data_IF_062864936902
#
_entry.id   IF_062864936902
#
_cell.length_a   1.000
_cell.length_b   1.000
_cell.length_c   1.000
_cell.angle_alpha   90.00
_cell.angle_beta   90.00
_cell.angle_gamma   90.00
#
_symmetry.space_group_name_H-M   'P 1'
#
loop_
_entity.id
_entity.type
_entity.pdbx_description
1 polymer ?
#
# COMPACT_ATOMS: atom_id res chain seq x y z
N UNK A 1 24.24 -9.38 2.54
CA UNK A 1 23.34 -8.24 3.01
C UNK A 1 22.13 -8.57 3.72
N UNK A 2 21.51 -7.29 4.29
CA UNK A 2 20.21 -7.81 4.97
C UNK A 2 18.62 -6.45 4.48
N UNK A 3 18.14 -6.97 3.93
CA UNK A 3 16.97 -6.13 3.64
C UNK A 3 15.76 -6.53 4.97
N UNK A 4 15.34 -5.43 5.73
CA UNK A 4 14.66 -5.12 6.63
C UNK A 4 12.95 -4.24 6.19
N UNK A 5 12.04 -5.45 5.92
CA UNK A 5 10.91 -5.14 5.09
C UNK A 5 10.66 -5.60 3.93
N UNK A 6 10.09 -6.82 4.14
CA UNK A 6 9.68 -7.27 2.83
C UNK A 6 8.38 -6.76 2.01
N UNK A 7 7.97 -5.00 2.21
CA UNK A 7 6.98 -4.42 1.10
C UNK A 7 7.48 -4.59 0.08
N UNK A 8 6.94 -3.79 -1.22
CA UNK A 8 7.44 -3.47 -2.80
C UNK A 8 8.39 -2.95 -2.28
N UNK A 9 9.62 -1.90 -1.94
CA UNK A 9 10.66 -1.61 -1.53
C UNK A 9 11.63 -2.49 -1.37
N UNK A 10 11.13 -3.79 -0.11
CA UNK A 10 12.36 -4.36 0.13
C UNK A 10 12.41 -5.76 -0.76
N UNK A 11 10.84 -6.13 -1.24
CA UNK A 11 11.14 -7.19 -2.29
C UNK A 11 12.28 -7.04 -3.48
N UNK A 12 11.79 -5.83 -3.89
CA UNK A 12 12.64 -5.48 -5.30
C UNK A 12 14.17 -5.32 -4.67
N UNK A 13 14.52 -4.89 -3.95
CA UNK A 13 15.68 -4.58 -3.38
C UNK A 13 16.34 -6.06 -2.54
N UNK A 14 15.75 -7.18 -2.21
CA UNK A 14 16.64 -7.93 -2.38
C UNK A 14 16.36 -9.20 -3.46
N UNK A 15 15.51 -9.09 -4.28
CA UNK A 15 15.27 -9.62 -5.68
C UNK A 15 16.49 -9.17 -6.15
N UNK A 16 17.03 -8.01 -6.67
CA UNK A 16 17.45 -7.39 -7.39
C UNK A 16 19.29 -7.56 -6.64
N UNK A 17 19.40 -7.80 -5.88
CA UNK A 17 20.85 -8.20 -4.90
C UNK A 17 20.81 -9.49 -5.45
N UNK A 18 20.04 -10.05 -5.02
CA UNK A 18 20.08 -11.70 -5.16
C UNK A 18 20.32 -12.35 -6.86
N UNK A 19 19.68 -12.00 -7.35
CA UNK A 19 20.22 -11.55 -8.99
C UNK A 19 21.39 -11.17 -9.57
N UNK A 20 21.81 -10.60 -8.82
CA UNK A 20 23.64 -10.04 -8.83
C UNK A 20 24.52 -10.74 -8.07
N UNK A 21 24.34 -12.03 -7.56
CA UNK A 21 25.14 -12.85 -6.58
C UNK A 21 25.20 -12.57 -5.29
N UNK A 22 24.68 -11.84 -5.03
CA UNK A 22 24.90 -10.93 -3.36
C UNK A 22 23.99 -12.41 -2.69
N UNK A 23 24.62 -12.52 -1.57
CA UNK A 23 23.86 -12.92 -0.05
C UNK A 23 22.94 -11.97 0.35
N UNK A 24 21.85 -12.48 0.44
CA UNK A 24 21.09 -11.60 0.62
C UNK A 24 19.67 -12.50 1.77
N UNK A 25 19.49 -11.67 3.07
CA UNK A 25 18.77 -12.15 3.97
C UNK A 25 17.31 -10.74 3.77
N UNK A 26 16.28 -11.26 3.88
CA UNK A 26 14.74 -10.39 3.68
C UNK A 26 14.24 -10.74 4.44
N UNK A 27 13.93 -10.04 5.83
CA UNK A 27 13.32 -9.96 7.21
C UNK A 27 11.76 -9.32 6.78
N UNK A 28 10.86 -10.13 7.20
CA UNK A 28 9.50 -9.26 7.31
C UNK A 28 8.98 -10.85 8.09
N UNK A 29 7.79 -10.21 8.64
CA UNK A 29 6.95 -11.15 9.47
C UNK A 29 4.98 -11.12 9.37
N UNK A 30 4.93 -10.61 8.63
CA UNK A 30 3.32 -10.46 8.62
C UNK A 30 2.65 -10.33 6.71
N UNK A 31 3.66 -11.21 6.05
CA UNK A 31 3.08 -11.31 4.79
C UNK A 31 1.88 -13.00 4.57
N UNK A 32 1.20 -12.85 3.74
CA UNK A 32 0.72 -11.67 3.07
C UNK A 32 -0.09 -10.66 4.53
N UNK A 33 -0.29 -9.34 3.66
CA UNK A 33 -0.77 -8.13 4.44
C UNK A 33 -1.50 -7.17 3.93
N UNK A 34 -2.71 -6.35 4.45
CA UNK A 34 -3.16 -5.49 4.03
C UNK A 34 -2.52 -4.47 3.86
N UNK A 35 -2.78 -3.30 2.58
CA UNK A 35 -2.47 -1.61 2.94
C UNK A 35 -3.40 -1.00 2.75
N UNK A 36 -3.54 0.34 3.02
CA UNK A 36 -4.38 1.09 2.84
C UNK A 36 -4.13 2.19 1.60
N UNK A 37 -4.55 1.41 0.60
CA UNK A 37 -3.81 1.93 -1.04
C UNK A 37 -5.16 1.48 -2.23
N UNK A 38 -5.07 2.32 -2.68
CA UNK A 38 -6.13 1.83 -4.13
C UNK A 38 -5.65 0.69 -4.85
N UNK A 39 -4.19 0.25 -5.05
CA UNK A 39 -3.81 -0.36 -5.96
C UNK A 39 -3.01 0.12 -7.19
N UNK A 40 -3.27 1.38 -7.39
CA UNK A 40 -2.97 1.69 -9.41
C UNK A 40 -1.90 1.54 -9.17
N UNK A 41 -1.11 0.90 -10.59
CA UNK A 41 0.00 1.01 -10.84
C UNK A 41 0.23 1.56 -11.90
N UNK A 42 1.44 2.03 -11.91
CA UNK A 42 1.53 3.46 -13.30
C UNK A 42 2.32 2.42 -14.32
N UNK A 43 2.81 2.45 -15.61
CA UNK A 43 3.16 1.63 -16.26
C UNK A 43 4.49 0.69 -16.57
N UNK A 44 5.51 2.52 -15.45
CA UNK A 44 6.76 1.91 -15.42
C UNK A 44 7.18 1.35 -14.21
N UNK A 45 6.12 1.51 -13.55
CA UNK A 45 5.98 0.32 -12.20
C UNK A 45 5.58 -0.99 -12.55
N UNK A 46 4.82 -1.14 -13.64
CA UNK A 46 4.73 -2.61 -14.37
C UNK A 46 5.55 -3.54 -14.71
N UNK A 47 6.28 -2.64 -15.96
CA UNK A 47 7.53 -2.98 -16.36
C UNK A 47 8.74 -3.32 -15.93
N UNK A 48 8.85 -2.55 -14.29
CA UNK A 48 10.00 -2.84 -13.46
C UNK A 48 9.86 -4.21 -12.56
N UNK A 49 8.13 -4.22 -12.43
CA UNK A 49 8.08 -5.19 -11.45
C UNK A 49 7.93 -7.07 -11.97
N UNK A 50 7.69 -6.79 -13.38
CA UNK A 50 7.01 -7.93 -14.52
C UNK A 50 5.72 -8.77 -13.55
N UNK A 51 5.02 -7.52 -13.98
CA UNK A 51 3.50 -8.30 -13.16
C UNK A 51 2.85 -9.05 -13.56
N UNK A 52 2.47 -10.63 -12.97
CA UNK A 52 1.40 -11.52 -13.60
C UNK A 52 0.62 -11.32 -14.43
N UNK A 53 -0.35 -11.33 -15.15
CA UNK A 53 -1.47 -11.18 -15.62
C UNK A 53 -2.49 -11.58 -14.40
N UNK A 54 -2.49 -12.81 -13.70
CA UNK A 54 -3.05 -13.12 -12.27
C UNK A 54 -3.11 -12.38 -10.83
N UNK A 55 -2.19 -11.10 -10.92
CA UNK A 55 -1.99 -10.43 -10.19
C UNK A 55 -3.03 -8.94 -10.92
N UNK A 56 -3.66 -9.17 -11.87
CA UNK A 56 -4.21 -7.73 -12.07
C UNK A 56 -5.77 -7.99 -12.42
N UNK A 57 -6.31 -6.82 -11.48
CA UNK A 57 -7.85 -7.09 -11.33
C UNK A 57 -8.14 -6.49 -12.38
N UNK A 58 -8.24 -4.84 -12.88
CA UNK A 58 -8.09 -4.19 -14.08
C UNK A 58 -7.25 -3.95 -14.89
N UNK A 59 -7.53 -3.03 -15.92
CA UNK A 59 -6.82 -2.30 -16.38
C UNK A 59 -7.11 -0.49 -16.13
N UNK A 60 -6.10 0.21 -15.99
CA UNK A 60 -6.67 1.50 -15.47
C UNK A 60 -7.28 2.21 -17.14
N UNK A 61 -8.08 2.74 -17.36
CA UNK A 61 -8.06 3.56 -18.51
C UNK A 61 -8.18 5.21 -18.21
N UNK A 62 -8.33 5.71 -17.17
CA UNK A 62 -8.31 7.10 -17.42
C UNK A 62 -8.18 7.44 -15.61
N UNK A 63 -7.43 8.48 -14.94
CA UNK A 63 -7.22 9.42 -14.13
C UNK A 63 -8.32 10.80 -13.94
N UNK A 64 -9.17 10.80 -13.20
CA UNK A 64 -9.59 11.98 -13.10
C UNK A 64 -9.27 12.99 -11.37
N UNK A 65 -9.16 13.92 -11.47
CA UNK A 65 -9.35 14.72 -10.57
C UNK A 65 -10.67 15.37 -10.36
N UNK A 66 -11.40 15.30 -9.07
CA UNK A 66 -13.06 16.03 -8.84
C UNK A 66 -11.87 17.33 -7.91
N UNK A 67 -12.45 18.24 -8.08
CA UNK A 67 -12.87 19.48 -6.93
C UNK A 67 -13.97 19.98 -7.09
N UNK A 68 -14.97 20.28 -6.35
CA UNK A 68 -15.95 20.79 -6.14
C UNK A 68 -17.28 20.22 -7.35
N UNK A 69 -17.15 21.42 -8.01
CA UNK A 69 -18.44 20.84 -9.19
C UNK A 69 -16.98 20.30 -10.45
N UNK A 70 -15.52 20.72 -10.40
CA UNK A 70 -14.92 20.67 -11.97
C UNK A 70 -14.55 19.13 -11.71
N UNK A 71 -14.40 18.89 -12.51
CA UNK A 71 -13.78 17.02 -13.18
C UNK A 71 -12.73 17.01 -14.28
N UNK A 72 -11.30 16.96 -13.96
CA UNK A 72 -10.20 16.63 -14.82
C UNK A 72 -10.26 15.31 -14.71
N UNK A 73 -10.56 14.71 -16.26
CA UNK A 73 -10.46 13.48 -16.95
C UNK A 73 -9.09 13.07 -18.08
N UNK A 74 -8.04 12.41 -17.50
CA UNK A 74 -7.09 12.45 -18.46
C UNK A 74 -6.80 10.49 -18.46
N UNK A 75 -6.81 10.69 -19.62
CA UNK A 75 -6.71 9.11 -20.43
C UNK A 75 -5.15 8.66 -20.09
N UNK A 76 -5.02 7.43 -19.28
CA UNK A 76 -3.66 6.85 -19.23
C UNK A 76 -4.25 5.29 -20.04
N UNK A 77 -2.55 5.05 -20.94
CA UNK A 77 -2.29 3.77 -21.64
C UNK A 77 -1.74 3.08 -20.33
N UNK A 78 -2.41 1.36 -20.74
CA UNK A 78 -1.49 0.82 -20.09
C UNK A 78 -1.24 0.79 -18.66
N UNK A 79 -2.11 1.61 -17.72
CA UNK A 79 -2.04 1.24 -15.87
C UNK A 79 -2.80 0.37 -15.77
N UNK A 80 -2.42 -0.25 -14.57
CA UNK A 80 -3.58 -1.31 -14.09
C UNK A 80 -3.26 -1.09 -12.56
N UNK A 81 -4.55 -2.07 -12.19
CA UNK A 81 -4.76 -2.10 -10.98
C UNK A 81 -4.78 -3.28 -10.18
N UNK A 82 -4.27 -3.82 -9.24
CA UNK A 82 -3.81 -5.34 -8.20
C UNK A 82 -4.32 -5.09 -7.03
N UNK A 83 -4.54 -5.97 -6.06
CA UNK A 83 -4.73 -5.81 -4.60
C UNK A 83 -3.41 -5.83 -4.03
N UNK A 84 -3.38 -5.05 -3.11
CA UNK A 84 -1.67 -5.02 -2.84
C UNK A 84 -1.24 -6.03 -1.76
N UNK A 85 -2.68 -7.03 -1.04
CA UNK A 85 -2.32 -8.29 -0.03
C UNK A 85 -1.49 -9.23 -1.69
N UNK A 86 -2.00 -9.04 -2.40
CA UNK A 86 -1.57 -10.64 -3.48
C UNK A 86 -0.33 -9.77 -4.03
N UNK A 87 -0.46 -8.41 -4.37
CA UNK A 87 0.97 -7.93 -5.23
C UNK A 87 2.35 -8.12 -4.35
N UNK A 88 1.75 -7.46 -2.69
CA UNK A 88 3.04 -6.94 -2.42
C UNK A 88 3.43 -8.93 -2.10
N UNK A 89 2.96 -9.87 -1.76
CA UNK A 89 3.15 -11.02 -1.72
C UNK A 89 3.70 -11.62 -2.46
N UNK A 90 2.90 -11.58 -4.01
CA UNK A 90 3.99 -11.85 -5.27
C UNK A 90 5.42 -11.57 -5.46
N UNK A 91 5.58 -9.87 -4.87
CA UNK A 91 6.85 -9.49 -4.91
C UNK A 91 8.08 -10.27 -4.09
N UNK A 92 7.26 -10.54 -2.85
CA UNK A 92 8.29 -11.19 -1.64
C UNK A 92 8.29 -12.26 -1.73
N UNK A 93 7.50 -13.13 -2.92
CA UNK A 93 8.28 -14.34 -3.58
C UNK A 93 9.02 -14.26 -4.45
N UNK A 94 8.81 -13.59 -5.41
CA UNK A 94 9.85 -13.11 -6.54
C UNK A 94 11.38 -12.86 -5.39
N UNK A 95 11.61 -12.28 -4.73
CA UNK A 95 12.59 -12.24 -4.02
C UNK A 95 13.52 -13.27 -3.58
N UNK A 96 12.93 -14.37 -2.97
CA UNK A 96 12.77 -16.00 -2.69
C UNK A 96 13.05 -16.79 -3.99
N UNK A 97 12.57 -16.40 -5.10
CA UNK A 97 13.15 -17.64 -6.46
C UNK A 97 14.32 -16.96 -6.39
N UNK A 98 14.31 -15.37 -6.53
CA UNK A 98 15.97 -15.17 -6.99
C UNK A 98 16.97 -15.71 -5.77
N UNK A 99 16.84 -16.40 -5.17
CA UNK A 99 17.92 -16.57 -4.15
C UNK A 99 17.98 -16.00 -2.42
N UNK A 100 16.68 -14.72 -2.24
CA UNK A 100 17.49 -14.55 -1.16
C UNK A 100 16.68 -14.99 -0.22
N UNK A 101 17.22 -15.08 0.74
CA UNK A 101 16.67 -16.37 2.37
C UNK A 101 16.19 -15.29 3.05
N UNK A 102 14.85 -15.71 3.09
CA UNK A 102 13.36 -15.34 4.22
C UNK A 102 13.66 -15.55 5.51
N UNK A 103 13.78 -14.85 6.04
CA UNK A 103 13.46 -14.80 7.38
C UNK A 103 12.27 -14.10 7.90
N UNK A 104 11.66 -15.38 8.57
CA UNK A 104 9.97 -14.54 9.38
C UNK A 104 10.23 -13.89 10.75
N UNK A 105 10.97 -12.88 10.60
CA UNK A 105 10.88 -12.56 11.96
C UNK A 105 10.80 -10.47 11.95
N UNK A 106 10.42 -9.94 13.29
CA UNK A 106 10.52 -8.22 13.47
C UNK A 106 11.65 -7.83 13.77
N UNK A 107 12.51 -7.26 12.97
CA UNK A 107 13.41 -7.08 13.21
C UNK A 107 13.19 -6.32 14.77
N UNK A 108 13.98 -5.93 15.77
CA UNK A 108 13.77 -4.98 17.00
C UNK A 108 14.95 -4.75 17.44
N UNK A 109 16.26 -5.02 16.88
CA UNK A 109 17.59 -4.55 17.40
C UNK A 109 18.45 -4.54 15.85
N UNK A 110 19.28 -3.59 15.92
CA UNK A 110 20.28 -3.46 15.68
C UNK A 110 21.75 -2.88 15.77
N UNK A 111 22.63 -3.53 15.94
CA UNK A 111 23.94 -3.40 16.68
C UNK A 111 24.84 -2.98 15.33
N UNK A 112 25.86 -2.41 15.48
CA UNK A 112 27.36 -1.99 14.86
C UNK A 112 28.38 -2.85 15.40
N UNK A 113 28.75 -4.19 15.12
CA UNK A 113 29.66 -4.46 15.82
C UNK A 113 31.46 -4.79 15.01
N UNK A 114 31.86 -4.82 14.98
CA UNK A 114 33.63 -4.86 14.51
C UNK A 114 33.33 -4.74 12.98
N UNK A 115 32.43 -3.77 12.37
CA UNK A 115 32.42 -3.34 10.72
C UNK A 115 30.86 -4.31 10.11
N UNK A 116 30.39 -5.11 10.92
CA UNK A 116 28.86 -6.08 10.48
C UNK A 116 27.76 -5.29 11.69
N UNK A 117 26.72 -5.35 10.66
CA UNK A 117 25.29 -5.06 11.64
C UNK A 117 24.89 -6.58 12.15
N UNK A 118 24.89 -6.45 13.59
CA UNK A 118 24.08 -7.78 14.47
C UNK A 118 22.77 -7.44 14.10
N UNK A 119 21.98 -8.37 14.23
CA UNK A 119 20.53 -8.36 13.80
C UNK A 119 19.60 -9.11 14.80
N UNK A 120 18.52 -8.14 15.40
CA UNK A 120 18.05 -9.25 16.60
C UNK A 120 18.98 -10.01 17.23
N UNK A 121 20.45 -10.22 17.75
CA UNK A 121 21.17 -10.74 18.30
C UNK A 121 21.76 -11.98 17.34
N UNK A 122 20.97 -12.09 16.38
CA UNK A 122 21.29 -13.55 15.59
C UNK A 122 21.99 -13.76 14.42
N UNK A 123 21.67 -12.52 13.41
CA UNK A 123 21.95 -12.56 12.12
C UNK A 123 23.06 -11.66 11.93
N UNK A 124 24.32 -11.73 11.13
CA UNK A 124 25.09 -10.76 10.72
C UNK A 124 24.70 -10.28 9.38
N UNK A 125 25.22 -8.97 8.75
CA UNK A 125 25.36 -8.59 7.81
C UNK A 125 26.42 -7.36 7.87
N UNK A 126 27.27 -7.06 6.42
CA UNK A 126 27.91 -6.03 5.81
C UNK A 126 27.17 -4.65 5.97
N UNK A 127 25.77 -5.16 5.12
CA UNK A 127 24.99 -4.06 4.87
C UNK A 127 23.52 -3.84 5.08
N UNK A 128 23.27 -3.28 5.36
CA UNK A 128 21.94 -2.87 5.59
C UNK A 128 21.08 -1.85 4.89
N UNK A 129 20.08 -2.63 4.31
CA UNK A 129 18.48 -1.61 3.74
C UNK A 129 17.05 -1.88 4.64
N UNK A 130 17.14 -0.74 4.64
CA UNK A 130 15.84 -0.48 5.55
C UNK A 130 14.67 0.26 4.52
N UNK A 131 13.83 -1.42 4.86
CA UNK A 131 12.75 -0.77 4.12
C UNK A 131 11.59 -1.22 4.70
N UNK A 132 11.20 -1.05 5.58
CA UNK A 132 10.46 -1.73 6.95
C UNK A 132 8.95 -0.06 7.35
N UNK A 133 9.28 0.80 6.22
CA UNK A 133 8.35 1.57 6.04
C UNK A 133 8.53 2.66 6.57
N UNK A 134 7.22 3.71 7.12
CA UNK A 134 7.13 4.75 7.91
C UNK A 134 7.28 5.03 8.67
N UNK A 135 6.43 4.12 9.18
CA UNK A 135 6.55 3.38 10.82
C UNK A 135 7.56 2.30 11.30
N UNK A 136 8.65 2.19 10.29
CA UNK A 136 10.06 1.61 10.01
C UNK A 136 11.15 1.48 11.70
N UNK A 137 11.51 0.71 11.93
CA UNK A 137 12.76 0.15 13.06
C UNK A 137 14.22 0.90 12.66
N UNK A 138 14.27 0.59 11.34
CA UNK A 138 15.59 0.88 10.96
C UNK A 138 15.51 2.68 10.71
N UNK A 139 14.88 3.27 10.42
CA UNK A 139 14.51 4.20 10.15
C UNK A 139 14.93 5.20 11.35
N UNK A 140 14.20 4.75 12.58
CA UNK A 140 13.97 5.66 13.63
C UNK A 140 15.50 5.15 14.95
N UNK A 141 16.18 3.98 14.07
CA UNK A 141 17.53 3.50 14.74
C UNK A 141 18.53 4.32 14.21
N UNK A 142 18.55 4.62 12.66
CA UNK A 142 19.76 4.79 12.20
C UNK A 142 19.98 6.22 11.65
N UNK A 143 18.49 6.73 12.16
CA UNK A 143 18.20 8.31 11.22
C UNK A 143 18.50 9.26 12.31
N UNK A 144 19.15 10.69 12.10
CA UNK A 144 18.31 11.56 13.10
C UNK A 144 17.00 12.23 13.02
N UNK A 145 16.28 12.28 13.78
CA UNK A 145 15.29 12.90 13.89
C UNK A 145 15.02 14.05 12.48
N UNK A 146 14.20 13.67 10.99
CA UNK A 146 13.99 14.29 10.60
C UNK A 146 12.27 14.52 9.96
N UNK A 147 11.95 16.22 10.67
CA UNK A 147 10.48 16.90 10.61
C UNK A 147 9.92 15.92 9.63
N UNK A 148 8.54 15.66 10.23
CA UNK A 148 7.40 14.98 9.05
C UNK A 148 6.33 15.64 8.91
N UNK A 149 6.18 15.55 7.86
CA UNK A 149 4.49 15.59 8.01
C UNK A 149 3.90 14.50 7.37
N UNK A 150 3.07 14.38 8.14
CA UNK A 150 2.54 12.93 8.20
C UNK A 150 0.90 13.01 7.35
N UNK A 151 0.62 11.92 6.34
CA UNK A 151 -0.18 11.71 5.80
C UNK A 151 -0.79 10.57 6.46
N UNK A 152 -2.63 10.67 6.96
CA UNK A 152 -2.68 9.46 7.05
C UNK A 152 -3.74 8.79 6.22
N UNK A 153 -3.63 7.42 6.12
CA UNK A 153 -4.67 6.92 5.04
C UNK A 153 -5.68 5.90 5.81
N UNK A 154 -6.75 5.49 5.38
CA UNK A 154 -7.60 4.69 5.75
C UNK A 154 -8.45 4.43 4.05
N UNK A 155 -9.09 2.98 4.12
CA UNK A 155 -9.97 2.73 2.48
C UNK A 155 -9.86 1.01 2.91
N UNK A 156 -10.97 0.64 2.02
CA UNK A 156 -11.46 -0.42 2.34
C UNK A 156 -11.82 -1.07 0.70
N UNK A 157 -12.12 -2.39 0.68
CA UNK A 157 -12.90 -3.06 -0.47
C UNK A 157 -14.27 -3.10 -0.47
N UNK A 158 -15.01 -2.45 -1.57
CA UNK A 158 -16.32 -2.32 -1.50
C UNK A 158 -16.87 -2.96 -2.67
N UNK A 159 -17.23 -4.45 -2.09
CA UNK A 159 -18.53 -5.49 -2.76
C UNK A 159 -19.76 -5.15 -2.99
N UNK A 160 -20.21 -5.50 -4.19
CA UNK A 160 -21.01 -5.24 -4.60
C UNK A 160 -21.46 -4.52 -5.56
N UNK A 161 -20.73 -3.30 -5.64
CA UNK A 161 -20.91 -2.25 -6.54
C UNK A 161 -19.76 -2.64 -7.58
N UNK A 162 -20.20 -3.08 -9.07
CA UNK A 162 -19.60 -3.36 -9.61
C UNK A 162 -19.30 -1.95 -10.65
N UNK A 163 -17.96 -2.24 -10.94
CA UNK A 163 -17.53 -0.23 -11.93
C UNK A 163 -17.97 -0.49 -13.32
N UNK A 164 -18.22 0.27 -13.45
CA UNK A 164 -18.71 0.44 -15.05
C UNK A 164 -17.62 1.49 -15.85
N UNK A 165 -17.19 1.62 -15.20
CA UNK A 165 -15.35 2.23 -15.92
C UNK A 165 -14.59 2.29 -14.99
N UNK A 166 -13.32 1.91 -15.80
CA UNK A 166 -11.99 1.52 -15.10
C UNK A 166 -10.71 2.89 -14.62
N UNK A 167 -12.16 3.88 -14.62
CA UNK A 167 -11.17 5.14 -14.22
C UNK A 167 -10.79 5.24 -12.66
N UNK A 168 -9.90 5.93 -12.09
CA UNK A 168 -9.18 5.95 -10.81
C UNK A 168 -9.27 7.62 -10.88
N UNK A 169 -10.21 7.97 -9.66
CA UNK A 169 -10.55 9.08 -9.44
C UNK A 169 -9.76 9.57 -7.89
N UNK A 170 -9.61 10.54 -8.25
CA UNK A 170 -9.45 11.81 -6.85
C UNK A 170 -10.12 12.70 -6.41
N UNK A 171 -10.55 12.90 -5.19
CA UNK A 171 -11.42 13.88 -5.14
C UNK A 171 -10.85 14.91 -3.81
N UNK A 172 -10.32 16.10 -4.16
CA UNK A 172 -9.76 17.17 -3.75
C UNK A 172 -10.91 17.88 -2.81
N UNK A 173 -10.48 18.37 -1.94
CA UNK A 173 -11.27 19.46 -1.28
C UNK A 173 -12.82 18.88 -0.49
N UNK A 174 -12.53 17.45 -0.54
CA UNK A 174 -14.08 17.16 0.32
C UNK A 174 -13.77 17.41 1.89
N UNK A 175 -12.92 18.10 2.45
CA UNK A 175 -12.86 18.41 3.79
C UNK A 175 -12.54 19.65 4.18
N UNK A 176 -12.92 20.75 4.46
CA UNK A 176 -12.42 22.45 4.23
C UNK A 176 -11.18 22.42 5.35
N UNK A 177 -10.35 23.06 4.72
CA UNK A 177 -8.94 23.41 5.53
C UNK A 177 -7.59 22.06 6.08
N UNK A 178 -8.41 21.10 4.89
CA UNK A 178 -7.50 19.91 5.28
C UNK A 178 -6.57 19.75 4.10
N UNK A 179 -6.12 19.69 3.87
CA UNK A 179 -4.98 18.94 2.92
C UNK A 179 -5.12 17.20 2.74
N UNK A 180 -5.25 16.67 1.29
CA UNK A 180 -5.55 15.57 1.08
C UNK A 180 -6.71 15.64 0.20
N UNK A 181 -7.09 13.94 0.11
CA UNK A 181 -8.38 13.59 -1.32
C UNK A 181 -8.98 12.28 -0.51
N UNK A 182 -10.10 12.04 -1.16
CA UNK A 182 -10.92 10.66 -1.46
C UNK A 182 -9.89 10.35 -2.63
N UNK A 183 -10.01 8.27 -2.41
CA UNK A 183 -9.69 7.67 -3.56
C UNK A 183 -10.76 7.23 -4.24
N UNK A 184 -11.28 7.20 -5.13
CA UNK A 184 -12.20 6.03 -5.84
C UNK A 184 -11.75 5.05 -6.92
N UNK A 185 -11.70 3.79 -6.50
CA UNK A 185 -10.56 3.16 -7.73
C UNK A 185 -11.06 1.75 -7.74
N UNK A 186 -11.45 1.30 -9.29
CA UNK A 186 -11.67 -0.04 -9.49
C UNK A 186 -10.71 -0.95 -9.30
N UNK A 187 -11.71 -2.11 -9.22
CA UNK A 187 -11.21 -3.52 -8.86
C UNK A 187 -12.43 -4.72 -10.39
N UNK A 188 -12.29 -5.16 -10.79
CA UNK A 188 -12.52 -6.31 -11.43
C UNK A 188 -14.14 -6.17 -11.21
N UNK A 189 -14.60 -6.21 -10.31
CA UNK A 189 -15.94 -6.34 -9.75
C UNK A 189 -16.74 -5.35 -8.64
N UNK A 190 -15.55 -4.59 -8.23
CA UNK A 190 -15.63 -3.86 -6.92
C UNK A 190 -14.94 -2.47 -6.99
N UNK A 191 -14.90 -1.92 -6.01
CA UNK A 191 -14.09 -0.38 -5.78
C UNK A 191 -13.36 -0.75 -4.31
N UNK A 192 -12.25 0.08 -4.38
CA UNK A 192 -11.31 0.08 -3.41
C UNK A 192 -11.25 1.68 -3.08
N UNK A 193 -11.86 2.03 -1.93
CA UNK A 193 -12.26 3.31 -1.95
C UNK A 193 -12.02 3.71 -0.25
N UNK A 194 -11.32 4.96 -0.23
CA UNK A 194 -10.72 5.60 0.66
C UNK A 194 -10.02 6.94 0.72
N UNK A 195 -9.14 7.46 2.14
CA UNK A 195 -8.98 8.80 2.01
C UNK A 195 -7.85 8.65 2.71
N UNK A 196 -6.95 9.78 2.31
CA UNK A 196 -5.42 10.24 2.53
C UNK A 196 -5.51 11.77 3.17
N UNK A 197 -5.43 12.05 4.44
CA UNK A 197 -5.07 13.15 5.08
C UNK A 197 -3.86 14.01 5.82
N UNK A 198 -3.74 14.79 5.82
CA UNK A 198 -2.32 15.64 6.57
C UNK A 198 -2.80 15.66 7.71
N UNK A 199 -4.15 15.24 8.49
CA UNK A 199 -4.49 15.95 9.41
C UNK A 199 -5.38 14.98 10.36
N UNK A 200 -5.25 14.69 10.98
CA UNK A 200 -6.03 13.54 12.34
C UNK A 200 -7.51 12.88 11.37
N UNK A 201 -8.21 12.07 12.34
CA UNK A 201 -9.44 11.33 11.53
C UNK A 201 -10.56 11.55 11.51
N UNK A 202 -10.63 12.62 12.04
CA UNK A 202 -11.85 13.60 12.34
C UNK A 202 -12.64 14.22 11.60
N UNK A 203 -13.83 13.57 10.86
CA UNK A 203 -14.89 14.33 9.94
C UNK A 203 -14.34 13.05 8.58
N UNK A 204 -13.00 12.59 8.30
CA UNK A 204 -12.51 11.87 7.30
C UNK A 204 -13.41 11.06 6.95
N UNK A 205 -14.06 9.79 7.91
CA UNK A 205 -14.74 9.05 7.62
C UNK A 205 -16.48 9.25 7.44
N UNK A 206 -16.97 10.39 7.63
CA UNK A 206 -17.68 10.99 7.51
C UNK A 206 -17.91 11.72 5.88
N UNK A 207 -17.30 11.90 5.65
CA UNK A 207 -16.83 12.72 4.44
C UNK A 207 -16.77 11.80 3.36
N UNK A 208 -15.85 10.42 3.75
CA UNK A 208 -16.18 9.25 2.83
C UNK A 208 -17.95 8.69 3.08
N UNK A 209 -18.31 8.50 4.16
CA UNK A 209 -19.58 8.13 3.47
C UNK A 209 -20.60 9.10 3.14
N UNK A 210 -20.20 9.94 3.34
CA UNK A 210 -21.44 11.19 2.81
C UNK A 210 -21.15 11.00 0.82
N UNK A 211 -19.57 10.84 0.47
CA UNK A 211 -19.59 10.93 -0.60
C UNK A 211 -20.38 9.07 -1.31
N UNK A 212 -19.90 8.40 -0.96
CA UNK A 212 -20.47 6.87 -0.80
C UNK A 212 -22.07 6.99 -0.99
N UNK A 213 -22.95 7.87 0.17
CA UNK A 213 -24.14 7.84 0.18
C UNK A 213 -24.95 8.54 -1.23
N UNK A 214 -23.76 9.46 -1.56
CA UNK A 214 -24.51 11.02 -3.05
C UNK A 214 -24.19 9.54 -4.05
N UNK A 215 -23.23 9.15 -4.13
CA UNK A 215 -22.68 8.00 -5.60
C UNK A 215 -24.00 6.86 -5.65
N UNK A 216 -23.87 6.28 -4.32
CA UNK A 216 -24.60 4.83 -5.02
C UNK A 216 -25.69 4.76 -3.29
N UNK A 217 -26.65 5.65 -3.96
CA UNK A 217 -27.83 5.74 -2.52
C UNK A 217 -28.36 4.54 -1.79
N UNK A 218 -28.49 4.23 -0.84
CA UNK A 218 -28.93 3.05 0.11
C UNK A 218 -28.22 1.86 -0.19
N UNK A 219 -26.96 1.90 -0.94
CA UNK A 219 -26.41 0.71 -1.42
C UNK A 219 -24.83 0.40 -0.20
N UNK A 220 -24.62 1.42 0.91
CA UNK A 220 -23.97 1.59 2.11
C UNK A 220 -24.78 1.13 3.36
N UNK A 221 -26.18 1.23 3.51
CA UNK A 221 -26.64 1.28 4.74
C UNK A 221 -26.79 -0.31 5.01
N UNK A 222 -25.99 -0.58 6.08
CA UNK A 222 -26.01 -2.15 7.01
C UNK A 222 -25.01 -2.60 6.09
N UNK A 223 -24.39 -2.57 5.34
CA UNK A 223 -23.75 -3.79 4.52
C UNK A 223 -22.43 -3.83 4.90
N UNK A 224 -22.48 -5.51 5.22
CA UNK A 224 -21.17 -5.69 5.85
C UNK A 224 -20.04 -6.25 4.71
N UNK A 225 -18.99 -5.85 4.64
CA UNK A 225 -17.63 -5.61 3.59
C UNK A 225 -17.41 -7.28 3.59
N UNK A 226 -17.07 -7.95 2.92
CA UNK A 226 -16.50 -9.02 2.18
C UNK A 226 -15.04 -8.46 1.70
N UNK A 227 -14.03 -8.84 2.47
CA UNK A 227 -12.79 -8.54 2.55
C UNK A 227 -11.85 -9.25 1.74
N UNK A 228 -12.07 -10.44 1.66
CA UNK A 228 -11.81 -11.43 0.65
C UNK A 228 -12.66 -13.13 0.06
N UNK A 229 -11.88 -13.62 -0.92
CA UNK A 229 -12.35 -15.10 -1.11
C UNK A 229 -13.12 -15.98 0.24
N UNK A 230 -12.12 -15.67 1.11
CA UNK A 230 -12.41 -16.20 2.26
C UNK A 230 -13.95 -15.80 2.94
N UNK A 231 -14.24 -15.07 2.72
CA UNK A 231 -15.84 -14.64 3.18
C UNK A 231 -16.02 -14.04 4.73
N UNK A 232 -14.88 -12.98 5.20
CA UNK A 232 -14.51 -12.99 6.55
C UNK A 232 -14.94 -11.62 5.92
N UNK A 233 -16.15 -11.29 6.96
CA UNK A 233 -17.11 -9.91 6.60
C UNK A 233 -16.18 -8.57 7.55
N UNK A 234 -16.12 -7.72 7.12
CA UNK A 234 -15.51 -6.71 7.77
C UNK A 234 -16.66 -5.61 7.58
N UNK A 235 -17.28 -5.35 9.50
CA UNK A 235 -18.50 -4.02 9.32
C UNK A 235 -17.97 -2.66 8.88
N UNK A 236 -18.26 -2.08 8.07
CA UNK A 236 -17.77 -0.49 7.55
C UNK A 236 -17.89 -0.17 8.86
N UNK A 237 -17.68 -0.15 10.27
CA UNK A 237 -17.71 0.51 11.25
C UNK A 237 -16.19 0.13 10.83
N UNK A 238 -15.82 -1.09 11.18
CA UNK A 238 -14.17 -1.60 11.42
C UNK A 238 -13.17 -0.82 10.49
N UNK A 239 -13.17 -0.01 9.57
CA UNK A 239 -12.63 1.23 8.66
C UNK A 239 -10.64 0.87 9.77
N UNK A 240 -10.22 0.02 9.31
CA UNK A 240 -8.82 0.20 9.93
C UNK A 240 -8.22 0.99 10.78
N UNK A 241 -7.50 0.79 11.51
CA UNK A 241 -6.58 1.91 12.29
C UNK A 241 -6.04 2.64 11.40
N UNK A 242 -5.99 4.08 11.28
CA UNK A 242 -5.22 4.62 10.37
C UNK A 242 -4.18 4.59 10.46
N UNK A 243 -3.65 3.95 8.94
CA UNK A 243 -2.75 3.48 9.03
C UNK A 243 -1.80 4.76 8.66
N UNK A 244 -0.79 4.71 9.43
CA UNK A 244 -0.13 6.08 9.24
C UNK A 244 1.12 6.26 8.03
N UNK A 245 0.58 7.36 7.17
CA UNK A 245 1.85 8.02 6.24
C UNK A 245 1.78 7.17 5.30
N UNK A 246 2.06 8.17 3.99
CA UNK A 246 2.53 7.98 2.90
C UNK A 246 3.01 9.33 3.22
N UNK A 247 4.46 9.37 3.54
CA UNK A 247 5.76 10.46 3.26
C UNK A 247 6.90 10.09 3.94
N UNK A 248 7.32 9.10 3.10
CA UNK A 248 9.10 8.93 3.59
C UNK A 248 9.63 7.93 2.44
N UNK A 249 9.61 8.95 0.77
CA UNK A 249 10.38 8.39 -0.10
C UNK A 249 11.36 9.59 0.34
#
# INVERSE_FOLDING_TARGET
>A
MAVIGGGPAGASAAREAAQRGLSVLLFDHAHPRRKACGGGLPVKGIEWMDAPESSIECEMTSISFTFKSTKLKIPVNKGKMVRRDDWDFYLYNRAKEAGAGHIVERVTSLELEKGFWKINGKHTAKYVIGADGVNGFTRRRLMDRIPREHLFAAGGYYLGIKPTENEVEFILGALPGKEGYLWVFPKSDHYNIGYCFNAGTLGMKEALHKLMEERWPGEFVDRKWKLSETGETVDCKQFGSAIPSYNDS
#
